data_IF_480425971887
#
_entry.id   IF_480425971887
#
_cell.length_a   1.000
_cell.length_b   1.000
_cell.length_c   1.000
_cell.angle_alpha   90.00
_cell.angle_beta   90.00
_cell.angle_gamma   90.00
#
_symmetry.space_group_name_H-M   'P 1'
#
loop_
_entity.id
_entity.type
_entity.pdbx_description
1 polymer ?
#
# COMPACT_ATOMS: atom_id res chain seq x y z
N UNK A 1 17.70 -35.36 9.01
CA UNK A 1 17.42 -34.15 7.89
C UNK A 1 17.44 -32.55 8.83
N UNK A 2 18.49 -32.20 9.47
CA UNK A 2 18.38 -31.42 10.70
C UNK A 2 19.46 -30.64 10.19
N UNK A 3 19.40 -29.54 9.02
CA UNK A 3 21.13 -28.46 9.23
C UNK A 3 20.56 -27.57 8.35
N UNK A 4 19.60 -26.98 7.95
CA UNK A 4 19.33 -25.97 7.22
C UNK A 4 18.47 -24.76 7.49
N UNK A 5 18.27 -24.38 8.90
CA UNK A 5 18.18 -22.75 9.09
C UNK A 5 19.59 -22.19 9.77
N UNK A 6 20.40 -21.82 9.32
CA UNK A 6 21.33 -20.87 10.19
C UNK A 6 20.37 -19.72 10.49
N UNK A 7 20.36 -19.58 11.90
CA UNK A 7 19.42 -18.38 12.41
C UNK A 7 20.96 -17.29 12.51
N UNK A 8 20.63 -16.34 11.51
CA UNK A 8 21.96 -15.74 11.74
C UNK A 8 21.22 -14.89 12.90
N UNK A 9 22.12 -14.38 14.22
CA UNK A 9 21.44 -13.56 15.28
C UNK A 9 21.67 -11.70 14.42
N UNK A 10 20.21 -11.26 14.29
CA UNK A 10 19.81 -10.05 14.59
C UNK A 10 20.66 -9.24 15.44
N UNK A 11 21.71 -8.22 14.96
CA UNK A 11 22.49 -7.68 15.88
C UNK A 11 21.67 -6.86 16.11
N UNK A 12 20.89 -6.42 17.77
CA UNK A 12 20.01 -5.75 18.00
C UNK A 12 20.99 -4.36 17.91
N UNK A 13 20.53 -3.50 16.96
CA UNK A 13 20.87 -1.99 16.64
C UNK A 13 20.42 -1.23 17.83
N UNK A 14 20.92 -0.65 18.92
CA UNK A 14 20.11 0.29 19.67
C UNK A 14 19.82 1.29 18.96
N UNK A 15 18.17 1.47 18.60
CA UNK A 15 17.77 2.21 18.51
C UNK A 15 17.07 3.58 18.66
N UNK A 16 18.36 4.17 19.44
CA UNK A 16 18.03 5.31 20.32
C UNK A 16 17.47 6.87 20.05
N UNK A 17 17.51 6.58 18.50
CA UNK A 17 17.50 7.88 17.69
C UNK A 17 15.85 8.46 17.24
N UNK A 18 15.03 7.21 17.19
CA UNK A 18 13.38 7.84 16.77
C UNK A 18 12.82 8.30 17.17
N UNK A 19 13.18 8.86 19.08
CA UNK A 19 12.40 9.57 19.29
C UNK A 19 12.82 11.26 19.12
N UNK A 20 13.28 11.21 18.51
CA UNK A 20 13.83 12.79 18.33
C UNK A 20 12.97 13.26 17.37
N UNK A 21 12.85 12.21 16.35
CA UNK A 21 12.30 12.65 14.61
C UNK A 21 10.61 12.77 14.98
N UNK A 22 9.69 12.37 15.64
CA UNK A 22 8.58 12.43 16.29
C UNK A 22 8.31 13.48 17.50
N UNK A 23 8.89 13.45 18.14
CA UNK A 23 8.46 14.53 19.15
C UNK A 23 7.74 15.48 19.54
N UNK A 24 7.70 16.01 18.62
CA UNK A 24 6.18 17.17 18.56
C UNK A 24 4.99 16.56 18.09
N UNK A 25 4.98 15.53 17.60
CA UNK A 25 3.73 14.53 17.37
C UNK A 25 3.38 13.90 19.08
N UNK A 26 4.51 13.08 19.28
CA UNK A 26 4.01 12.60 20.32
C UNK A 26 3.70 13.53 21.50
N UNK A 27 4.42 14.51 21.92
CA UNK A 27 3.52 16.05 22.73
C UNK A 27 2.19 16.07 22.33
N UNK A 28 1.97 16.23 21.12
CA UNK A 28 0.39 16.82 20.86
C UNK A 28 -0.48 15.58 20.73
N UNK A 29 0.01 14.56 20.59
CA UNK A 29 -0.90 13.45 21.15
C UNK A 29 -1.21 12.95 22.56
N UNK A 30 0.06 13.13 23.21
CA UNK A 30 0.00 12.94 25.17
C UNK A 30 -0.80 14.55 25.22
N UNK A 31 -0.67 15.46 24.88
CA UNK A 31 -2.02 16.61 25.07
C UNK A 31 -3.60 16.39 25.10
N UNK A 32 -3.75 16.17 24.11
CA UNK A 32 -4.75 15.64 23.23
C UNK A 32 -5.36 14.46 24.66
N UNK A 33 -4.57 13.43 24.70
CA UNK A 33 -4.98 11.99 25.57
C UNK A 33 -4.86 12.97 27.40
N UNK A 34 -4.49 13.62 28.03
CA UNK A 34 -5.12 14.80 28.91
C UNK A 34 -6.02 15.29 28.59
N UNK A 35 -6.33 16.09 27.35
CA UNK A 35 -7.83 16.62 27.29
C UNK A 35 -9.05 15.35 27.29
N UNK A 36 -8.51 14.34 27.17
CA UNK A 36 -9.86 12.95 26.90
C UNK A 36 -10.07 13.21 25.22
N UNK A 37 -9.38 13.61 24.63
CA UNK A 37 -9.76 13.51 22.88
C UNK A 37 -9.65 12.38 22.52
N UNK A 38 -10.45 11.91 21.52
CA UNK A 38 -10.04 10.67 20.46
C UNK A 38 -8.77 11.03 19.39
N UNK A 39 -8.25 10.32 18.63
CA UNK A 39 -7.29 11.10 18.13
C UNK A 39 -6.73 9.96 16.94
N UNK A 40 -7.61 9.98 15.98
CA UNK A 40 -6.03 9.78 14.73
C UNK A 40 -5.29 10.35 14.69
N UNK A 41 -4.20 9.04 14.26
CA UNK A 41 -2.55 9.03 13.70
C UNK A 41 -2.55 8.30 12.25
N UNK A 42 -2.45 9.65 11.62
CA UNK A 42 -2.48 9.24 10.26
C UNK A 42 -1.15 9.68 9.75
N UNK A 43 -0.70 8.26 8.25
CA UNK A 43 0.21 8.50 7.26
C UNK A 43 0.60 7.27 6.78
N UNK A 44 1.45 7.72 5.73
CA UNK A 44 2.17 6.22 5.03
C UNK A 44 1.89 5.15 5.73
N UNK A 45 2.53 4.06 4.74
CA UNK A 45 3.43 2.80 5.76
C UNK A 45 4.10 2.90 5.67
N UNK A 46 5.48 2.44 6.96
CA UNK A 46 6.36 2.82 7.17
C UNK A 46 7.00 4.53 8.13
N UNK A 47 6.36 5.25 8.35
CA UNK A 47 6.49 6.30 8.60
C UNK A 47 6.65 6.54 10.13
N UNK A 48 5.87 5.45 10.57
CA UNK A 48 6.43 5.19 12.22
C UNK A 48 5.37 5.31 13.15
N UNK A 49 3.85 5.22 12.06
CA UNK A 49 2.90 5.65 13.28
C UNK A 49 2.90 4.63 14.77
N UNK A 50 3.28 3.08 14.68
CA UNK A 50 2.48 2.39 15.43
C UNK A 50 4.40 2.46 16.54
N UNK A 51 5.31 3.32 16.22
CA UNK A 51 6.20 3.55 17.01
C UNK A 51 5.84 4.79 17.90
N UNK A 52 5.25 6.06 17.21
CA UNK A 52 4.29 7.37 17.77
C UNK A 52 3.17 6.60 18.50
N UNK A 53 2.37 5.58 18.74
CA UNK A 53 1.33 5.29 19.24
C UNK A 53 2.11 4.39 20.39
N UNK A 54 3.17 3.58 20.15
CA UNK A 54 3.51 2.71 21.25
C UNK A 54 4.57 3.98 22.45
N UNK A 55 4.80 4.82 22.02
CA UNK A 55 5.53 5.78 22.51
C UNK A 55 4.72 6.50 23.71
N UNK A 56 3.25 6.93 22.99
CA UNK A 56 2.67 7.35 23.97
C UNK A 56 1.77 6.67 24.50
N UNK A 57 1.02 5.65 24.25
CA UNK A 57 0.52 4.58 25.65
C UNK A 57 1.57 4.16 26.40
N UNK A 58 3.30 4.13 26.72
CA UNK A 58 4.20 3.64 27.51
C UNK A 58 3.27 4.55 29.00
N UNK A 59 3.55 3.50 29.83
CA UNK A 59 3.15 4.16 31.32
C UNK A 59 1.83 4.47 31.87
N UNK A 60 0.88 4.45 30.32
CA UNK A 60 -0.53 4.27 30.40
C UNK A 60 -1.28 2.84 30.19
N UNK A 61 -2.35 2.50 31.14
CA UNK A 61 -3.45 1.71 31.46
C UNK A 61 -4.11 1.76 29.84
N UNK A 62 -3.69 0.64 29.05
CA UNK A 62 -3.89 0.61 27.57
C UNK A 62 -4.45 -0.46 27.28
N UNK A 63 -5.52 -0.76 26.41
CA UNK A 63 -6.29 -1.76 25.66
C UNK A 63 -5.93 -2.10 23.85
N UNK A 64 -5.84 -3.05 23.16
CA UNK A 64 -5.88 -3.10 22.14
C UNK A 64 -7.68 -3.40 21.96
N UNK A 65 -8.22 -2.65 21.07
CA UNK A 65 -9.83 -3.11 19.98
C UNK A 65 -9.11 -4.06 18.68
N UNK A 66 -8.93 -5.06 18.52
CA UNK A 66 -9.03 -5.85 17.36
C UNK A 66 -10.13 -6.74 16.86
N UNK A 67 -10.45 -7.04 15.67
CA UNK A 67 -11.50 -7.13 14.93
C UNK A 67 -12.19 -8.46 15.39
N UNK A 68 -10.92 -9.34 16.34
CA UNK A 68 -11.96 -10.60 16.43
C UNK A 68 -12.27 -9.72 17.63
N UNK A 69 -12.79 -9.06 18.38
CA UNK A 69 -13.11 -8.32 19.68
C UNK A 69 -14.49 -7.83 18.83
N UNK A 70 -14.46 -7.84 18.35
CA UNK A 70 -16.00 -7.24 17.17
C UNK A 70 -17.06 -8.49 17.09
N UNK A 71 -16.62 -9.64 16.86
CA UNK A 71 -17.39 -10.77 17.00
C UNK A 71 -18.50 -11.02 18.41
N UNK A 72 -17.44 -10.84 19.20
CA UNK A 72 -17.75 -10.11 20.64
C UNK A 72 -18.40 -9.64 20.95
N UNK A 73 -18.69 -8.60 20.28
CA UNK A 73 -19.03 -7.32 20.84
C UNK A 73 -20.18 -7.40 22.39
N UNK A 74 -20.93 -7.79 22.07
CA UNK A 74 -21.80 -8.36 23.52
C UNK A 74 -21.37 -8.21 24.81
N UNK A 75 -19.90 -8.96 24.79
CA UNK A 75 -19.17 -9.72 25.87
C UNK A 75 -18.08 -8.69 26.29
N UNK A 76 -17.45 -8.24 24.96
CA UNK A 76 -16.20 -6.78 25.69
C UNK A 76 -16.76 -5.98 25.42
N UNK A 77 -17.27 -4.71 24.92
CA UNK A 77 -17.61 -3.69 25.23
C UNK A 77 -17.77 -3.46 26.58
N UNK A 78 -19.05 -3.60 27.15
CA UNK A 78 -18.97 -3.70 28.89
C UNK A 78 -18.18 -3.83 29.72
N UNK A 79 -17.33 -4.37 29.14
CA UNK A 79 -16.25 -4.54 30.27
C UNK A 79 -15.02 -3.36 29.82
N UNK A 80 -15.17 -2.93 29.05
CA UNK A 80 -14.23 -1.61 28.56
C UNK A 80 -15.15 -0.01 29.21
N UNK A 81 -16.54 -0.06 28.58
CA UNK A 81 -17.20 1.04 29.14
C UNK A 81 -16.91 1.83 30.63
N UNK A 82 -16.94 1.02 31.86
CA UNK A 82 -16.61 1.17 33.44
C UNK A 82 -15.33 1.82 33.25
N UNK A 83 -14.23 1.10 32.27
CA UNK A 83 -12.78 1.32 32.76
C UNK A 83 -12.12 2.96 32.38
N UNK A 84 -11.29 3.33 33.05
CA UNK A 84 -10.22 4.41 32.60
C UNK A 84 -9.49 3.98 32.01
N UNK A 85 -9.14 2.98 31.04
CA UNK A 85 -8.21 2.39 29.96
C UNK A 85 -8.56 3.12 28.86
N UNK A 86 -7.37 3.51 28.06
CA UNK A 86 -7.00 4.10 26.89
C UNK A 86 -7.42 3.04 26.16
N UNK A 87 -8.30 3.25 25.02
CA UNK A 87 -8.15 2.18 23.62
C UNK A 87 -7.69 2.56 22.63
N UNK A 88 -7.07 1.51 21.88
CA UNK A 88 -6.20 1.88 20.80
C UNK A 88 -6.47 0.39 19.24
N UNK A 89 -6.90 1.09 18.27
CA UNK A 89 -6.72 0.51 17.11
C UNK A 89 -5.66 0.52 16.19
N UNK A 90 -4.73 -1.00 16.23
CA UNK A 90 -3.74 -0.41 15.02
C UNK A 90 -4.20 -0.90 13.74
N UNK A 91 -3.83 -0.19 12.81
CA UNK A 91 -4.17 -0.04 11.16
C UNK A 91 -5.63 -0.08 11.30
N UNK A 92 -6.68 0.90 10.93
CA UNK A 92 -7.61 0.87 10.87
C UNK A 92 -7.87 0.20 9.39
N UNK A 93 -9.19 -1.12 9.73
CA UNK A 93 -9.50 -1.08 8.83
C UNK A 93 -11.40 -0.63 8.59
N UNK A 94 -11.98 -1.04 8.12
CA UNK A 94 -13.41 -0.75 7.21
C UNK A 94 -14.16 -1.10 8.54
N UNK A 95 -13.75 -2.74 9.12
CA UNK A 95 -14.99 -3.33 9.87
C UNK A 95 -15.13 -2.45 11.27
N UNK A 96 -14.36 -1.82 11.71
CA UNK A 96 -14.15 -0.76 12.82
C UNK A 96 -15.07 0.43 12.58
N UNK A 97 -15.49 1.15 11.33
CA UNK A 97 -16.42 2.14 11.29
C UNK A 97 -17.54 1.79 11.70
N UNK A 98 -18.00 1.18 12.00
CA UNK A 98 -19.72 1.44 13.55
C UNK A 98 -19.16 1.72 14.16
N UNK A 99 -18.00 1.72 14.80
CA UNK A 99 -17.53 1.86 16.08
C UNK A 99 -17.23 3.40 16.29
N UNK A 100 -16.48 3.59 15.31
CA UNK A 100 -15.69 5.23 14.76
C UNK A 100 -17.11 5.80 14.63
N UNK A 101 -18.19 5.68 13.84
CA UNK A 101 -19.40 6.48 14.05
C UNK A 101 -20.12 6.86 15.66
N UNK A 102 -20.22 5.40 15.99
CA UNK A 102 -20.83 5.92 17.39
C UNK A 102 -19.92 6.65 18.43
N UNK A 103 -18.64 6.32 18.48
CA UNK A 103 -18.02 7.92 19.45
C UNK A 103 -17.91 9.11 18.44
N UNK A 104 -17.96 9.23 17.14
CA UNK A 104 -17.46 9.91 16.58
C UNK A 104 -19.32 11.24 16.47
N UNK A 105 -20.43 10.55 17.07
CA UNK A 105 -21.80 10.41 17.61
C UNK A 105 -21.96 10.86 18.91
N UNK A 106 -20.41 10.93 19.55
CA UNK A 106 -20.89 11.37 20.90
C UNK A 106 -20.27 9.99 22.53
N UNK A 107 -20.69 8.71 21.94
CA UNK A 107 -20.70 7.85 22.81
C UNK A 107 -19.04 7.54 23.43
N UNK A 108 -19.11 6.71 24.46
CA UNK A 108 -17.57 6.89 24.66
C UNK A 108 -17.31 5.20 25.01
N UNK A 109 -16.54 4.49 24.74
CA UNK A 109 -15.92 3.27 24.52
C UNK A 109 -15.08 3.03 25.55
N UNK A 110 -14.73 4.09 26.44
CA UNK A 110 -13.99 4.43 27.66
C UNK A 110 -14.05 5.60 28.52
N UNK A 111 -13.37 5.73 30.12
CA UNK A 111 -13.49 6.62 29.98
C UNK A 111 -12.00 7.92 30.13
N UNK A 112 -11.24 6.89 29.02
CA UNK A 112 -9.95 6.87 28.51
C UNK A 112 -10.30 7.70 26.79
N UNK A 113 -9.13 7.72 26.21
CA UNK A 113 -9.10 8.61 25.21
C UNK A 113 -9.32 7.03 24.22
N UNK A 114 -9.89 7.30 22.62
CA UNK A 114 -9.56 6.10 21.49
C UNK A 114 -8.16 6.86 20.82
N UNK A 115 -7.60 6.07 20.52
CA UNK A 115 -6.58 6.17 19.24
C UNK A 115 -6.29 5.53 18.45
N UNK A 116 -6.58 5.94 17.32
CA UNK A 116 -6.64 4.89 16.05
C UNK A 116 -5.67 5.71 15.00
N UNK A 117 -4.34 4.39 14.62
CA UNK A 117 -3.81 4.38 13.63
C UNK A 117 -4.38 4.36 12.20
N UNK A 118 -3.72 5.07 11.16
CA UNK A 118 -4.59 5.00 9.40
C UNK A 118 -3.68 5.19 8.97
N UNK A 119 -3.61 4.65 7.88
CA UNK A 119 -2.80 5.22 6.11
C UNK A 119 -3.40 6.30 5.39
N UNK A 120 -4.86 6.25 5.24
CA UNK A 120 -5.27 7.31 4.88
C UNK A 120 -5.53 8.81 5.97
N UNK A 121 -6.06 9.94 5.32
CA UNK A 121 -6.55 10.90 6.26
C UNK A 121 -7.85 10.54 6.56
N UNK A 122 -8.23 10.55 7.82
CA UNK A 122 -9.42 10.28 8.19
C UNK A 122 -9.72 11.78 9.26
N UNK A 123 -11.22 12.05 8.85
CA UNK A 123 -11.52 13.74 9.47
C UNK A 123 -13.21 12.44 10.28
N UNK A 124 -13.08 12.29 11.38
CA UNK A 124 -14.44 12.40 12.25
C UNK A 124 -14.68 13.74 12.85
N UNK A 125 -15.74 13.81 13.12
CA UNK A 125 -16.35 14.80 14.68
C UNK A 125 -15.84 13.77 15.68
N UNK A 126 -15.39 14.77 16.86
CA UNK A 126 -14.97 14.40 18.46
C UNK A 126 -13.73 13.46 18.14
N UNK A 127 -13.20 13.59 16.92
CA UNK A 127 -11.54 13.60 16.91
C UNK A 127 -10.85 14.88 16.63
N UNK A 128 -9.55 14.43 17.01
CA UNK A 128 -8.32 15.44 16.57
C UNK A 128 -7.32 14.48 15.80
N UNK A 129 -7.21 14.75 14.77
CA UNK A 129 -6.03 14.65 13.33
C UNK A 129 -4.67 14.85 13.43
N UNK A 130 -3.63 13.91 13.70
CA UNK A 130 -2.60 14.07 13.92
C UNK A 130 -1.65 13.30 12.74
N UNK A 131 -1.22 14.26 11.97
CA UNK A 131 -0.66 13.89 10.93
C UNK A 131 0.62 13.51 10.82
N UNK A 132 1.70 12.43 10.42
CA UNK A 132 3.22 11.57 10.24
C UNK A 132 3.11 11.93 8.84
N UNK A 133 4.28 12.76 8.52
CA UNK A 133 4.98 13.21 7.41
C UNK A 133 5.44 12.22 6.66
N UNK A 134 5.56 11.82 5.33
CA UNK A 134 7.17 11.49 5.25
C UNK A 134 8.38 12.47 5.57
N UNK A 135 9.52 11.72 5.80
CA UNK A 135 11.08 12.12 6.23
C UNK A 135 11.56 12.66 4.98
N UNK A 136 12.36 13.64 5.06
CA UNK A 136 13.07 13.64 3.94
C UNK A 136 14.33 13.25 4.61
N UNK A 137 15.30 13.22 3.24
CA UNK A 137 16.55 12.24 3.71
C UNK A 137 17.42 12.21 4.39
N UNK A 138 17.53 14.22 4.82
CA UNK A 138 18.65 14.76 5.99
C UNK A 138 18.05 14.43 7.37
N UNK A 139 16.66 14.46 7.35
CA UNK A 139 15.93 13.88 9.13
C UNK A 139 16.18 12.53 9.10
N UNK A 140 16.13 11.60 8.07
CA UNK A 140 16.40 10.31 8.31
C UNK A 140 17.58 9.80 8.59
N UNK A 141 18.46 10.40 7.91
CA UNK A 141 20.55 10.42 8.40
C UNK A 141 20.49 11.12 10.19
N UNK A 142 19.55 11.32 10.62
CA UNK A 142 20.21 11.90 11.81
C UNK A 142 19.79 10.56 12.77
N UNK A 143 19.05 9.54 12.43
CA UNK A 143 19.05 7.99 12.89
C UNK A 143 20.02 7.45 12.65
N UNK A 144 21.21 7.63 12.19
CA UNK A 144 22.42 6.92 11.84
C UNK A 144 23.79 7.89 12.97
N UNK A 145 24.34 7.46 13.57
CA UNK A 145 25.21 7.96 14.32
C UNK A 145 27.00 8.37 13.03
N UNK A 146 26.63 7.40 12.04
CA UNK A 146 27.84 7.12 10.94
C UNK A 146 27.42 8.36 9.50
N UNK A 147 28.73 9.26 8.78
CA UNK A 147 28.35 9.17 7.76
C UNK A 147 28.73 8.00 7.10
N UNK A 148 27.86 6.71 7.03
CA UNK A 148 28.05 5.74 6.01
C UNK A 148 27.76 6.29 4.72
N UNK A 149 28.57 6.45 3.48
CA UNK A 149 27.55 6.41 2.19
C UNK A 149 26.90 5.45 1.91
N UNK A 150 26.50 4.26 2.54
CA UNK A 150 25.08 3.54 2.40
C UNK A 150 23.91 4.47 3.15
N UNK A 151 24.57 5.01 4.11
CA UNK A 151 23.23 5.36 4.78
C UNK A 151 22.72 6.74 3.66
N UNK A 152 23.09 7.25 3.40
CA UNK A 152 22.94 8.51 2.08
C UNK A 152 22.30 8.03 1.35
N UNK A 153 22.71 7.18 0.61
CA UNK A 153 22.56 6.45 -0.42
C UNK A 153 20.54 5.78 -0.32
N UNK A 154 20.62 4.79 1.34
CA UNK A 154 19.80 4.44 1.58
C UNK A 154 18.46 5.70 1.66
N UNK A 155 18.90 6.89 2.17
CA UNK A 155 17.65 7.69 2.86
C UNK A 155 17.38 8.33 1.62
N UNK A 156 18.17 8.73 0.20
CA UNK A 156 17.07 8.80 -0.62
C UNK A 156 16.17 7.59 -1.53
N UNK A 157 16.78 6.18 -1.16
CA UNK A 157 15.62 5.53 -1.88
C UNK A 157 14.97 5.10 -1.13
N UNK A 158 15.06 5.22 0.09
CA UNK A 158 13.63 4.74 1.08
C UNK A 158 12.31 5.89 0.39
N UNK A 159 12.79 6.43 0.07
CA UNK A 159 11.29 8.05 -0.27
C UNK A 159 10.42 8.46 0.59
N UNK A 160 11.35 8.64 2.13
CA UNK A 160 10.75 8.62 3.32
C UNK A 160 10.03 7.66 4.42
N UNK A 161 10.45 6.54 3.92
CA UNK A 161 9.62 5.07 4.73
C UNK A 161 10.76 4.99 5.50
N UNK A 162 10.90 5.03 7.31
CA UNK A 162 11.60 4.13 8.02
C UNK A 162 11.84 3.08 8.06
N UNK A 163 11.14 2.11 7.66
CA UNK A 163 11.19 0.85 7.43
C UNK A 163 11.81 0.44 6.24
N UNK A 164 12.14 0.92 5.60
CA UNK A 164 12.97 0.34 4.36
C UNK A 164 14.07 1.10 4.20
N UNK A 165 13.83 2.52 4.77
CA UNK A 165 15.36 3.20 5.49
C UNK A 165 16.71 2.16 6.42
N UNK A 166 16.17 1.67 7.15
CA UNK A 166 16.61 0.59 8.35
C UNK A 166 16.76 -0.85 7.48
N UNK A 167 15.99 -0.84 6.66
CA UNK A 167 15.96 -2.02 5.62
C UNK A 167 17.01 -2.32 4.32
N UNK A 168 17.65 -0.84 3.63
CA UNK A 168 18.36 -0.47 3.00
C UNK A 168 19.97 -0.50 3.97
N UNK A 169 20.08 -0.27 5.27
CA UNK A 169 20.83 0.19 5.89
C UNK A 169 21.62 -1.65 6.21
N UNK A 170 20.84 -2.44 6.40
CA UNK A 170 20.98 -3.87 6.70
C UNK A 170 21.49 -4.44 5.28
N UNK A 171 21.42 -3.97 4.71
CA UNK A 171 22.29 -4.41 3.31
C UNK A 171 21.07 -5.62 2.43
N UNK A 172 20.21 -4.83 2.55
CA UNK A 172 18.86 -5.97 1.43
C UNK A 172 18.87 -5.11 0.15
N UNK A 173 19.82 -5.27 -0.76
CA UNK A 173 19.89 -3.95 -1.73
C UNK A 173 18.52 -4.61 -2.92
N UNK A 174 18.20 -6.08 -2.20
CA UNK A 174 17.05 -6.84 -3.01
C UNK A 174 15.74 -6.41 -2.74
N UNK A 175 15.57 -5.78 -1.85
CA UNK A 175 14.14 -5.68 -1.35
C UNK A 175 13.10 -5.17 -2.34
N UNK A 176 12.20 -5.62 -2.62
CA UNK A 176 11.30 -4.82 -3.81
C UNK A 176 11.51 -3.40 -3.23
N UNK A 177 11.89 -2.95 -4.16
CA UNK A 177 11.27 -0.87 -4.23
C UNK A 177 9.42 -1.34 -4.80
N UNK A 178 8.60 -0.75 -3.61
CA UNK A 178 7.78 -1.18 -3.80
C UNK A 178 7.10 -0.12 -5.05
N UNK A 179 7.47 -0.38 -6.14
CA UNK A 179 7.05 0.46 -7.59
C UNK A 179 5.81 -0.44 -7.87
N UNK A 180 4.92 0.88 -7.82
CA UNK A 180 3.24 0.68 -8.64
C UNK A 180 3.56 0.20 -10.30
N UNK A 181 2.19 -0.89 -10.37
CA UNK A 181 2.90 -1.47 -12.02
C UNK A 181 3.00 -0.15 -13.02
N UNK A 182 2.66 0.49 -12.64
CA UNK A 182 3.20 2.11 -13.83
C UNK A 182 4.43 2.45 -13.68
N UNK A 183 4.85 2.70 -12.42
CA UNK A 183 6.45 3.34 -12.42
C UNK A 183 7.16 1.91 -12.67
N UNK A 184 6.75 0.41 -12.62
CA UNK A 184 7.65 -0.66 -13.35
C UNK A 184 7.70 -0.51 -14.43
N UNK A 185 6.94 -0.26 -15.76
CA UNK A 185 6.71 -0.78 -16.80
C UNK A 185 7.13 0.43 -17.51
N UNK A 186 7.12 1.73 -16.35
CA UNK A 186 7.49 3.23 -16.68
C UNK A 186 9.10 2.61 -16.95
N UNK A 187 9.67 1.91 -16.22
CA UNK A 187 10.88 1.53 -16.17
C UNK A 187 10.81 0.92 -17.23
N UNK A 188 10.77 -0.35 -17.78
CA UNK A 188 10.83 -1.20 -18.44
C UNK A 188 10.95 -0.54 -20.01
N UNK A 189 9.45 -0.09 -20.20
CA UNK A 189 9.44 0.93 -21.34
C UNK A 189 10.79 2.12 -22.01
N UNK A 190 11.46 2.97 -20.90
CA UNK A 190 12.38 3.80 -21.01
C UNK A 190 13.53 2.97 -20.60
N UNK A 191 14.34 2.19 -20.06
CA UNK A 191 15.29 1.64 -19.62
C UNK A 191 15.79 0.96 -20.50
N UNK A 192 15.09 0.38 -21.16
CA UNK A 192 15.08 -1.41 -21.76
C UNK A 192 15.79 -2.14 -20.55
N UNK A 193 14.96 -2.13 -19.88
CA UNK A 193 15.52 -2.87 -18.76
C UNK A 193 15.12 -4.47 -18.64
N UNK A 194 15.64 -5.59 -18.72
CA UNK A 194 15.17 -6.51 -19.03
C UNK A 194 13.70 -6.76 -18.12
N UNK A 195 12.63 -7.50 -18.59
CA UNK A 195 11.70 -7.71 -17.51
C UNK A 195 12.29 -8.49 -16.89
N UNK A 196 11.90 -8.70 -15.28
CA UNK A 196 11.94 -9.32 -14.25
C UNK A 196 11.55 -11.24 -14.52
N UNK A 197 12.16 -11.58 -13.47
CA UNK A 197 11.84 -13.54 -13.28
C UNK A 197 10.23 -13.04 -12.97
N UNK A 198 9.75 -13.96 -13.73
CA UNK A 198 7.90 -13.78 -13.64
C UNK A 198 7.45 -13.75 -12.02
N UNK A 199 8.60 -14.67 -11.28
CA UNK A 199 8.07 -14.43 -9.91
C UNK A 199 7.75 -13.15 -8.85
N UNK A 200 8.61 -11.98 -9.68
CA UNK A 200 8.76 -11.25 -9.01
C UNK A 200 7.44 -10.18 -9.76
N UNK A 201 6.75 -10.43 -10.39
CA UNK A 201 5.95 -9.71 -11.07
C UNK A 201 4.19 -10.02 -10.13
N UNK A 202 3.92 -9.14 -9.88
CA UNK A 202 2.68 -8.81 -9.49
C UNK A 202 1.62 -8.12 -10.03
N UNK A 203 0.71 -7.89 -9.99
CA UNK A 203 -0.47 -7.34 -11.27
C UNK A 203 -0.21 -7.57 -12.13
N UNK A 204 -0.16 -8.74 -12.86
CA UNK A 204 0.27 -8.80 -14.30
C UNK A 204 -0.56 -8.70 -15.45
N UNK A 205 -2.16 -8.38 -15.20
CA UNK A 205 -3.03 -7.72 -15.88
C UNK A 205 -2.76 -6.38 -16.08
N UNK A 206 -2.65 -5.82 -14.85
CA UNK A 206 -2.39 -4.26 -15.21
C UNK A 206 -1.00 -3.75 -15.15
N UNK A 207 -0.14 -4.43 -15.59
CA UNK A 207 1.32 -4.43 -16.25
C UNK A 207 1.02 -4.20 -17.70
N UNK A 208 0.44 -5.23 -18.66
CA UNK A 208 -0.16 -5.65 -19.45
C UNK A 208 -0.93 -4.47 -20.11
N UNK A 209 -1.95 -3.75 -19.45
CA UNK A 209 -3.02 -2.57 -19.93
C UNK A 209 -1.80 -1.09 -19.76
N UNK A 210 -1.11 -1.24 -19.13
CA UNK A 210 0.11 0.40 -19.61
C UNK A 210 0.62 -0.36 -20.81
N UNK A 211 1.87 -1.40 -20.97
CA UNK A 211 1.93 -1.35 -22.20
C UNK A 211 1.30 -1.49 -23.02
N UNK A 212 0.10 -2.03 -23.51
CA UNK A 212 -0.61 -2.21 -24.47
C UNK A 212 -1.19 -0.54 -24.88
N UNK A 213 -1.53 0.09 -23.93
CA UNK A 213 -1.55 1.89 -23.86
C UNK A 213 -0.62 2.39 -24.69
N UNK A 214 0.71 2.37 -24.67
CA UNK A 214 1.74 3.31 -24.67
C UNK A 214 2.98 2.15 -26.24
N UNK A 215 3.02 0.95 -26.18
CA UNK A 215 3.74 0.77 -27.08
C UNK A 215 4.02 1.12 -28.32
N UNK A 216 2.99 1.52 -28.80
CA UNK A 216 2.52 2.12 -30.27
C UNK A 216 3.16 3.94 -30.58
N UNK A 217 3.46 3.96 -29.42
CA UNK A 217 4.66 5.38 -29.37
C UNK A 217 6.10 5.35 -29.56
N UNK A 218 6.21 3.95 -29.18
CA UNK A 218 8.00 3.45 -29.47
C UNK A 218 8.30 4.06 -31.07
N UNK A 219 9.25 4.24 -31.88
CA UNK A 219 9.67 4.31 -32.71
C UNK A 219 10.70 3.50 -33.08
N UNK A 220 9.75 2.49 -34.84
CA UNK A 220 10.80 1.19 -35.07
C UNK A 220 10.25 -0.03 -34.85
N UNK A 221 8.57 0.32 -34.11
CA UNK A 221 8.17 -0.68 -33.05
C UNK A 221 7.68 -1.86 -34.65
N UNK A 222 7.97 -3.16 -33.96
CA UNK A 222 7.40 -4.34 -34.53
C UNK A 222 5.93 -4.64 -34.40
N UNK A 223 4.85 -3.58 -34.31
CA UNK A 223 3.49 -3.93 -34.40
C UNK A 223 3.00 -4.94 -34.72
N UNK A 224 3.34 -5.74 -35.89
CA UNK A 224 2.90 -6.96 -36.22
C UNK A 224 3.03 -8.22 -34.94
N UNK A 225 4.17 -8.55 -34.92
CA UNK A 225 4.62 -9.46 -33.84
C UNK A 225 4.32 -9.17 -32.35
N UNK A 226 4.24 -7.71 -31.94
CA UNK A 226 3.61 -7.72 -30.47
C UNK A 226 1.91 -7.92 -30.28
N UNK A 227 1.44 -7.16 -31.68
CA UNK A 227 -0.22 -7.78 -31.85
C UNK A 227 -0.63 -9.55 -31.92
N UNK A 228 0.46 -9.84 -32.68
CA UNK A 228 0.38 -11.46 -32.63
C UNK A 228 0.69 -12.50 -30.93
N UNK A 229 1.55 -11.64 -30.26
CA UNK A 229 1.83 -12.00 -28.87
C UNK A 229 0.91 -11.93 -27.83
N UNK A 230 0.30 -10.30 -28.04
CA UNK A 230 -1.03 -10.08 -26.83
C UNK A 230 -1.90 -10.96 -27.30
N UNK A 231 -2.31 -11.52 -28.62
CA UNK A 231 -3.25 -12.35 -29.16
C UNK A 231 -3.21 -13.66 -28.15
N UNK A 232 -1.84 -14.05 -28.34
CA UNK A 232 -1.28 -15.17 -27.66
C UNK A 232 -1.36 -15.11 -26.37
N UNK A 233 -1.11 -14.12 -25.67
CA UNK A 233 -1.33 -13.66 -24.07
C UNK A 233 -2.69 -13.66 -23.45
N UNK A 234 -3.41 -12.72 -24.50
CA UNK A 234 -5.01 -13.13 -23.97
C UNK A 234 -5.77 -14.40 -24.01
N UNK A 235 -5.75 -15.38 -24.87
CA UNK A 235 -5.63 -16.69 -24.91
C UNK A 235 -5.44 -17.60 -23.61
N UNK A 236 -3.84 -17.10 -23.40
CA UNK A 236 -3.68 -17.72 -21.93
C UNK A 236 -4.28 -17.07 -20.90
N UNK A 237 -4.59 -15.96 -20.75
CA UNK A 237 -5.10 -14.85 -19.38
C UNK A 237 -7.10 -15.41 -19.37
N UNK A 238 -7.35 -15.72 -20.53
CA UNK A 238 -8.77 -16.63 -20.50
C UNK A 238 -8.70 -18.16 -20.16
N UNK A 239 -7.52 -18.67 -20.56
CA UNK A 239 -7.88 -19.88 -20.10
C UNK A 239 -7.06 -20.25 -18.59
N UNK A 240 -6.45 -19.24 -17.96
CA UNK A 240 -5.97 -19.31 -16.89
C UNK A 240 -7.07 -18.97 -15.89
N UNK A 241 -7.94 -18.13 -15.81
CA UNK A 241 -9.04 -17.54 -15.52
C UNK A 241 -10.25 -18.70 -15.23
N UNK A 242 -10.20 -19.00 -16.91
CA UNK A 242 -11.56 -20.58 -17.14
C UNK A 242 -11.20 -21.90 -16.26
N UNK A 243 -9.93 -22.20 -16.09
CA UNK A 243 -9.00 -23.69 -15.41
C UNK A 243 -9.02 -23.44 -13.97
N UNK A 244 -8.63 -22.61 -13.76
CA UNK A 244 -7.67 -22.15 -12.11
C UNK A 244 -6.11 -22.59 -12.39
N UNK A 245 -5.63 -22.80 -13.95
CA UNK A 245 -4.03 -23.29 -13.82
C UNK A 245 -3.40 -22.01 -13.72
N UNK A 246 -2.70 -21.65 -12.49
CA UNK A 246 -2.07 -20.42 -12.72
C UNK A 246 -0.41 -20.83 -13.09
N UNK A 247 -0.60 -22.41 -13.27
CA UNK A 247 1.14 -22.91 -13.79
C UNK A 247 1.32 -22.04 -15.11
N UNK A 248 0.33 -21.56 -15.81
CA UNK A 248 0.26 -21.01 -17.36
C UNK A 248 0.45 -19.74 -17.25
N UNK A 249 0.85 -19.15 -15.92
CA UNK A 249 0.97 -17.56 -15.92
C UNK A 249 2.58 -17.49 -16.44
N UNK A 250 3.78 -17.76 -16.11
CA UNK A 250 4.86 -17.75 -17.50
C UNK A 250 4.92 -17.50 -18.50
N UNK A 251 3.72 -18.35 -19.32
CA UNK A 251 3.46 -18.11 -20.70
C UNK A 251 2.60 -16.76 -20.93
N UNK A 252 1.87 -16.45 -20.49
CA UNK A 252 1.20 -14.94 -20.24
C UNK A 252 2.34 -13.85 -19.78
N UNK A 253 3.22 -14.14 -19.19
CA UNK A 253 4.17 -13.48 -19.13
C UNK A 253 5.00 -12.97 -19.94
N UNK A 254 5.35 -14.01 -20.77
CA UNK A 254 5.99 -14.49 -21.76
C UNK A 254 5.50 -13.43 -22.74
N UNK A 255 3.99 -13.44 -22.65
CA UNK A 255 3.58 -12.88 -24.88
C UNK A 255 2.97 -11.81 -24.45
N UNK A 256 2.83 -11.31 -22.91
CA UNK A 256 2.23 -10.00 -22.23
C UNK A 256 3.32 -9.04 -22.48
N UNK A 257 4.41 -9.49 -22.22
CA UNK A 257 5.33 -8.24 -21.83
C UNK A 257 7.21 -8.60 -22.43
N UNK A 258 7.02 -9.85 -22.29
CA UNK A 258 8.93 -9.79 -22.47
C UNK A 258 9.01 -9.84 -24.07
N UNK A 259 8.03 -10.75 -24.76
CA UNK A 259 7.70 -10.10 -26.85
C UNK A 259 7.67 -9.45 -27.05
N UNK A 260 7.20 -8.39 -26.30
CA UNK A 260 6.36 -7.14 -26.55
C UNK A 260 7.55 -6.30 -26.43
N UNK A 261 8.36 -6.52 -25.41
CA UNK A 261 9.25 -5.78 -25.31
C UNK A 261 10.68 -5.34 -26.12
N UNK A 262 11.02 -6.88 -26.26
CA UNK A 262 11.91 -7.04 -27.36
C UNK A 262 11.67 -6.82 -28.90
N UNK A 263 10.69 -6.41 -29.65
CA UNK A 263 9.88 -5.62 -30.10
C UNK A 263 9.73 -4.57 -30.33
N UNK A 264 9.95 -3.93 -28.75
CA UNK A 264 10.16 -2.36 -28.93
C UNK A 264 11.31 -1.94 -29.97
N UNK A 265 10.77 -0.60 -30.38
CA UNK A 265 12.20 0.32 -31.41
C UNK A 265 12.92 1.24 -30.04
N UNK A 266 12.73 2.34 -30.01
CA UNK A 266 13.46 3.47 -29.13
C UNK A 266 12.55 3.42 -28.07
N UNK A 267 13.47 3.67 -26.84
CA UNK A 267 13.11 3.85 -25.64
C UNK A 267 12.08 4.72 -25.47
N UNK A 268 10.68 5.11 -24.87
CA UNK A 268 9.69 5.85 -24.52
C UNK A 268 10.33 7.10 -23.48
N UNK A 269 10.05 7.92 -23.36
CA UNK A 269 10.01 9.03 -22.63
C UNK A 269 9.50 8.62 -21.35
N UNK A 270 9.59 8.58 -20.05
CA UNK A 270 9.00 8.15 -18.94
C UNK A 270 7.82 9.21 -18.98
N UNK A 271 7.60 10.26 -19.22
CA UNK A 271 6.66 11.68 -18.97
C UNK A 271 5.71 11.73 -20.03
N UNK A 272 5.60 10.53 -21.10
CA UNK A 272 4.58 10.35 -22.14
C UNK A 272 4.01 8.94 -22.26
N UNK A 273 4.75 8.23 -20.99
CA UNK A 273 3.84 7.10 -20.44
C UNK A 273 2.62 7.12 -19.67
N UNK A 274 1.47 6.34 -20.84
CA UNK A 274 0.19 6.51 -19.92
C UNK A 274 -0.21 5.31 -19.17
N UNK A 275 -1.25 5.77 -17.94
CA UNK A 275 -1.83 4.66 -17.70
C UNK A 275 -3.07 3.49 -18.22
N UNK A 276 -2.94 2.33 -18.39
CA UNK A 276 -3.45 1.67 -18.72
C UNK A 276 -4.86 2.33 -19.08
N UNK A 277 -5.98 1.64 -19.65
CA UNK A 277 -7.06 2.25 -20.11
C UNK A 277 -8.09 0.72 -20.41
N UNK A 278 -8.23 -0.17 -20.47
CA UNK A 278 -8.99 -1.02 -20.38
C UNK A 278 -9.99 -1.34 -19.70
N UNK A 279 -9.50 -1.84 -18.14
CA UNK A 279 -10.28 -0.94 -16.66
C UNK A 279 -11.52 -0.46 -17.20
N UNK A 280 -11.08 0.95 -16.79
CA UNK A 280 -11.78 2.03 -17.44
C UNK A 280 -12.90 2.06 -18.71
N UNK A 281 -12.43 1.50 -20.11
CA UNK A 281 -13.21 1.27 -20.85
C UNK A 281 -14.41 0.17 -20.74
N UNK A 282 -14.19 -1.08 -20.06
CA UNK A 282 -14.22 -2.01 -19.91
C UNK A 282 -15.55 -1.40 -18.67
N UNK A 283 -15.39 -0.99 -18.12
CA UNK A 283 -16.64 -0.50 -16.80
C UNK A 283 -17.47 0.51 -17.54
N UNK A 284 -17.23 1.28 -18.05
CA UNK A 284 -17.94 2.40 -19.13
C UNK A 284 -18.74 1.42 -20.17
N UNK A 285 -18.42 0.66 -20.95
CA UNK A 285 -19.00 -0.20 -21.49
C UNK A 285 -19.95 -1.15 -20.47
N UNK A 286 -19.93 -2.01 -19.73
CA UNK A 286 -20.93 -2.60 -18.76
C UNK A 286 -21.58 -1.86 -18.12
N UNK A 287 -21.16 0.04 -18.18
CA UNK A 287 -22.16 1.13 -17.36
C UNK A 287 -23.54 1.09 -18.35
N UNK A 288 -22.82 1.31 -19.98
CA UNK A 288 -23.94 1.95 -20.62
C UNK A 288 -24.82 0.61 -20.87
N UNK A 289 -24.11 -0.53 -20.88
CA UNK A 289 -25.22 -1.76 -21.65
C UNK A 289 -25.88 -2.30 -20.57
N UNK A 290 -25.51 -1.95 -19.33
CA UNK A 290 -26.97 -1.97 -18.10
C UNK A 290 -28.14 -0.76 -18.49
N UNK A 291 -27.59 0.85 -18.23
CA UNK A 291 -28.44 1.61 -19.02
C UNK A 291 -28.96 0.98 -20.05
N UNK A 292 -29.03 0.80 -21.09
CA UNK A 292 -29.57 0.13 -22.51
C UNK A 292 -30.38 -0.98 -21.89
N UNK A 293 -29.98 -1.96 -21.44
CA UNK A 293 -30.89 -2.77 -20.87
C UNK A 293 -32.44 -2.39 -20.46
N UNK A 294 -31.97 -1.44 -19.22
CA UNK A 294 -33.15 -1.05 -18.39
C UNK A 294 -33.74 0.11 -19.14
N UNK A 295 -33.65 0.73 -20.25
CA UNK A 295 -34.08 1.30 -21.06
C UNK A 295 -35.25 0.47 -22.22
N UNK A 296 -34.22 -0.78 -22.22
CA UNK A 296 -35.36 -1.54 -23.39
C UNK A 296 -36.44 -2.26 -22.02
N UNK A 297 -35.97 -2.54 -20.60
CA UNK A 297 -36.50 -2.71 -19.73
C UNK A 297 -38.20 -2.04 -19.78
N UNK A 298 -38.25 -0.85 -19.63
CA UNK A 298 -39.20 0.45 -19.59
C UNK A 298 -40.06 0.59 -20.60
N UNK A 299 -39.09 0.56 -22.06
CA UNK A 299 -39.99 0.67 -22.88
C UNK A 299 -40.92 -0.55 -23.38
N UNK A 300 -40.16 -1.70 -22.68
CA UNK A 300 -41.65 -2.66 -23.25
C UNK A 300 -42.36 -3.37 -21.56
N UNK A 301 -42.26 -2.19 -20.81
CA UNK A 301 -43.67 -2.02 -19.79
C UNK A 301 -44.25 -1.06 -20.24
N UNK A 302 -44.25 -0.23 -21.22
CA UNK A 302 -45.24 0.85 -21.61
C UNK A 302 -44.95 1.92 -21.12
N UNK A 303 -44.15 2.17 -19.82
CA UNK A 303 -43.78 2.88 -18.89
C UNK A 303 -42.79 4.47 -20.42
#
# INVERSE_FOLDING_TARGET
>A
MDSFIKIIPQKKVEVKTVVTIHTKQIELIRRYIRERKNVFICGGSGVGKSYVLNEVLEGLNNVELRTEHLKSKSLFLPFIKPSSKHVFIEDYEPTFKPIIEQVSDGDRLSRGSLLVTCTNMCMYPNFETVFIPKHKPSVLLTLVDDKDPKAENAAYRCNGNIRNFFTYLDGYDEMDIFQTPKEFIADVLSDQKPIPIYDSIHEHGHMWDVFQENYINSEGVDITTICESFSTADYYDNYIYKTGNWNLMPYFVLHALTIPKKCLGEPLEKDKIRPGSCWTKLGNYKMRKGKFEELKKKSRMGL
#
